data_IF_769889872460
#
_entry.id   IF_769889872460
#
_cell.length_a   1.000
_cell.length_b   1.000
_cell.length_c   1.000
_cell.angle_alpha   90.00
_cell.angle_beta   90.00
_cell.angle_gamma   90.00
#
_symmetry.space_group_name_H-M   'P 1'
#
loop_
_entity.id
_entity.type
_entity.pdbx_description
1 polymer ?
#
# COMPACT_ATOMS: atom_id res chain seq x y z
N UNK A 1 11.82 37.56 -0.19
CA UNK A 1 11.61 36.19 -0.14
C UNK A 1 12.55 36.00 1.48
N UNK A 2 11.31 35.00 2.07
CA UNK A 2 10.77 34.77 3.84
C UNK A 2 12.09 33.45 3.52
N UNK A 3 13.12 33.42 4.44
CA UNK A 3 13.84 32.82 4.85
C UNK A 3 13.34 30.87 4.83
N UNK A 4 13.14 30.23 4.34
CA UNK A 4 12.88 28.86 4.23
C UNK A 4 13.34 28.05 5.80
N UNK A 5 12.41 27.68 6.67
CA UNK A 5 13.11 27.09 8.00
C UNK A 5 14.09 25.91 7.42
N UNK A 6 15.01 26.39 8.58
CA UNK A 6 16.60 25.56 8.03
C UNK A 6 16.42 24.06 8.79
N UNK A 7 15.69 24.02 9.82
CA UNK A 7 15.17 22.03 10.05
C UNK A 7 14.07 21.81 9.72
N UNK A 8 12.84 21.69 9.49
CA UNK A 8 12.34 20.78 9.67
C UNK A 8 12.26 19.85 10.20
N UNK A 9 12.49 19.38 11.04
CA UNK A 9 12.77 17.50 11.63
C UNK A 9 11.72 17.13 10.76
N UNK A 10 12.07 16.00 9.55
CA UNK A 10 11.04 15.14 9.18
C UNK A 10 10.21 14.51 9.58
N UNK A 11 9.06 14.78 9.91
CA UNK A 11 8.08 14.09 10.65
C UNK A 11 8.51 12.44 10.59
N UNK A 12 8.17 11.55 10.99
CA UNK A 12 8.69 10.33 11.37
C UNK A 12 7.78 9.55 9.79
N UNK A 13 8.69 9.24 8.87
CA UNK A 13 8.30 9.40 7.56
C UNK A 13 7.62 7.84 7.59
N UNK A 14 7.67 6.87 8.31
CA UNK A 14 6.36 5.71 8.63
C UNK A 14 5.16 6.19 8.17
N UNK A 15 4.69 7.68 8.77
CA UNK A 15 3.32 7.55 8.39
C UNK A 15 2.96 8.39 7.05
N UNK A 16 2.68 7.35 5.75
CA UNK A 16 2.61 7.44 4.69
C UNK A 16 1.49 8.41 4.49
N UNK A 17 1.04 9.37 3.58
CA UNK A 17 -0.10 10.03 3.21
C UNK A 17 -0.65 10.05 1.78
N UNK A 18 -1.26 8.74 2.36
CA UNK A 18 -1.61 7.54 1.15
C UNK A 18 -3.40 7.56 1.52
N UNK A 19 -3.90 7.78 0.36
CA UNK A 19 -5.77 7.24 0.21
C UNK A 19 -6.18 6.19 -0.61
N UNK A 20 -6.73 5.05 -1.09
CA UNK A 20 -7.47 4.30 -1.19
C UNK A 20 -8.83 4.50 -1.22
N UNK A 21 -9.63 4.46 -2.29
CA UNK A 21 -11.02 4.43 -2.67
C UNK A 21 -11.62 3.38 -3.61
N UNK A 22 -12.91 3.18 -3.50
CA UNK A 22 -13.04 2.37 -4.66
C UNK A 22 -14.60 2.69 -5.31
N UNK A 23 -15.16 2.75 -5.75
CA UNK A 23 -16.55 3.02 -5.87
C UNK A 23 -17.13 1.76 -6.99
N UNK A 24 -18.42 1.32 -7.32
CA UNK A 24 -19.28 0.59 -7.98
C UNK A 24 -20.57 1.22 -8.21
N UNK A 25 -20.96 0.95 -9.73
CA UNK A 25 -22.35 1.78 -9.74
C UNK A 25 -23.28 0.57 -10.59
N UNK A 26 -24.36 0.72 -10.61
CA UNK A 26 -25.45 -0.42 -11.26
C UNK A 26 -25.26 -0.47 -12.25
N UNK A 27 -24.41 -0.14 -13.21
CA UNK A 27 -24.29 -0.59 -14.85
C UNK A 27 -23.03 -1.20 -14.85
N UNK A 28 -22.46 -1.93 -13.75
CA UNK A 28 -21.11 -2.34 -13.49
C UNK A 28 -19.63 -1.62 -14.02
N UNK A 29 -19.87 -0.48 -14.00
CA UNK A 29 -18.38 0.04 -13.81
C UNK A 29 -17.67 0.31 -12.31
N UNK A 30 -16.76 -0.26 -12.24
CA UNK A 30 -15.74 0.33 -11.23
C UNK A 30 -14.96 0.76 -11.09
N UNK A 31 -14.66 1.74 -10.07
CA UNK A 31 -13.13 2.39 -10.15
C UNK A 31 -12.12 2.26 -8.90
N UNK A 32 -10.97 1.92 -9.51
CA UNK A 32 -9.82 1.63 -8.43
C UNK A 32 -9.21 2.92 -8.12
N UNK A 33 -9.17 3.65 -7.25
CA UNK A 33 -8.36 4.92 -7.21
C UNK A 33 -7.22 4.97 -5.64
N UNK A 34 -6.17 5.84 -5.85
CA UNK A 34 -5.18 5.55 -4.97
C UNK A 34 -4.70 7.11 -5.21
N UNK A 35 -4.54 7.93 -4.40
CA UNK A 35 -3.56 9.18 -4.53
C UNK A 35 -2.80 9.58 -2.90
N UNK A 36 -1.42 10.06 -3.37
CA UNK A 36 -0.60 10.09 -2.25
C UNK A 36 0.00 11.39 -2.35
N UNK A 37 0.16 11.71 -1.45
CA UNK A 37 1.51 13.04 -1.54
C UNK A 37 3.02 12.21 -1.32
N UNK A 38 3.00 11.24 -0.89
CA UNK A 38 4.05 10.32 -0.87
C UNK A 38 4.23 10.45 1.16
N UNK A 39 5.00 11.02 1.35
CA UNK A 39 5.49 11.88 2.23
C UNK A 39 4.47 12.73 3.08
N UNK A 40 3.74 12.71 4.39
CA UNK A 40 2.92 13.68 4.76
C UNK A 40 2.45 14.88 3.93
N UNK A 41 3.15 15.76 4.27
CA UNK A 41 2.70 17.28 3.44
C UNK A 41 3.30 17.26 2.08
N UNK A 42 3.91 15.77 1.56
CA UNK A 42 4.63 15.75 0.36
C UNK A 42 5.96 16.99 -0.23
N UNK A 43 6.41 17.27 -1.12
CA UNK A 43 7.09 18.50 -1.18
C UNK A 43 6.99 19.57 -0.29
N UNK A 44 5.84 19.77 0.31
CA UNK A 44 5.62 21.09 1.27
C UNK A 44 5.29 22.29 0.45
N UNK A 45 5.57 22.15 -1.19
CA UNK A 45 4.91 23.33 -2.03
C UNK A 45 3.89 23.24 -2.28
N UNK A 46 3.23 24.33 -2.23
CA UNK A 46 2.01 24.69 -3.24
C UNK A 46 1.95 25.93 -3.72
N UNK A 47 1.64 25.59 -5.35
CA UNK A 47 1.57 26.28 -6.42
C UNK A 47 0.87 27.68 -6.22
N UNK A 48 1.16 28.71 -6.61
CA UNK A 48 0.06 29.58 -6.44
C UNK A 48 -1.01 29.62 -7.26
N UNK A 49 -2.28 29.35 -6.26
CA UNK A 49 -3.76 29.73 -7.28
C UNK A 49 -4.28 28.28 -6.93
N UNK A 50 -3.22 27.48 -7.01
CA UNK A 50 -4.11 25.71 -7.03
C UNK A 50 -4.77 25.53 -5.85
N UNK A 51 -4.09 25.68 -4.36
CA UNK A 51 -4.30 25.12 -2.81
C UNK A 51 -4.35 23.90 -2.56
N UNK A 52 -3.47 22.66 -3.30
CA UNK A 52 -2.98 21.68 -2.67
C UNK A 52 -1.63 21.92 -3.24
N UNK A 53 -1.08 20.67 -2.33
CA UNK A 53 0.62 20.32 -1.84
C UNK A 53 1.18 19.49 -3.15
N UNK A 54 2.32 19.72 -3.35
CA UNK A 54 3.15 18.67 -4.86
C UNK A 54 3.30 17.80 -3.73
N UNK A 55 3.03 16.71 -4.78
CA UNK A 55 4.00 15.03 -4.10
C UNK A 55 5.33 15.29 -3.97
N UNK A 56 5.67 14.05 -3.36
CA UNK A 56 7.21 14.31 -3.57
C UNK A 56 7.94 12.94 -4.14
N UNK A 57 7.22 12.15 -4.70
CA UNK A 57 7.96 10.95 -5.56
C UNK A 57 9.16 11.40 -6.26
N UNK A 58 9.44 12.41 -6.75
CA UNK A 58 11.09 12.61 -7.42
C UNK A 58 11.80 12.09 -6.49
N UNK A 59 11.95 12.27 -5.16
CA UNK A 59 13.29 11.22 -4.26
C UNK A 59 13.47 10.44 -4.52
N UNK A 60 12.48 10.17 -4.79
CA UNK A 60 12.77 8.81 -5.28
C UNK A 60 13.46 8.01 -6.31
N UNK A 61 13.89 8.69 -7.53
CA UNK A 61 15.06 8.51 -8.49
C UNK A 61 16.03 8.14 -8.20
N UNK A 62 16.84 7.59 -8.77
CA UNK A 62 18.58 7.55 -8.44
C UNK A 62 19.37 8.92 -9.48
N UNK A 63 20.10 8.66 -8.43
CA UNK A 63 21.13 9.87 -8.97
C UNK A 63 21.99 9.54 -9.53
N UNK A 64 22.41 8.04 -9.41
CA UNK A 64 23.13 7.09 -10.42
C UNK A 64 23.22 7.11 -11.77
N UNK A 65 23.82 7.75 -12.75
CA UNK A 65 23.35 7.57 -13.97
C UNK A 65 23.61 6.24 -14.45
N UNK A 66 24.31 5.17 -13.67
CA UNK A 66 23.79 3.71 -14.14
C UNK A 66 22.77 3.07 -13.85
N UNK A 67 21.76 3.75 -13.12
CA UNK A 67 21.00 2.93 -12.13
C UNK A 67 19.69 2.74 -12.95
N UNK A 68 18.86 1.85 -13.41
CA UNK A 68 17.75 1.56 -14.15
C UNK A 68 16.36 2.65 -13.67
N UNK A 69 16.64 3.42 -12.38
CA UNK A 69 15.52 4.24 -11.75
C UNK A 69 16.15 5.25 -11.54
N UNK A 70 17.33 6.26 -12.66
CA UNK A 70 17.98 7.22 -12.63
C UNK A 70 17.30 8.86 -13.02
N UNK A 71 17.43 9.43 -12.61
CA UNK A 71 16.38 10.80 -12.62
C UNK A 71 16.94 11.16 -14.41
N UNK A 72 15.99 11.36 -15.33
CA UNK A 72 15.97 11.28 -16.24
C UNK A 72 14.55 12.33 -16.87
N UNK A 73 14.71 12.86 -18.56
CA UNK A 73 13.52 13.53 -18.80
C UNK A 73 12.25 12.47 -19.00
N UNK A 74 11.60 13.08 -19.15
CA UNK A 74 10.07 11.87 -19.38
C UNK A 74 10.08 10.62 -18.71
N UNK A 75 10.44 10.40 -17.74
CA UNK A 75 10.51 9.14 -16.48
C UNK A 75 9.65 9.50 -15.64
N UNK A 76 9.27 7.80 -15.10
CA UNK A 76 8.55 8.32 -14.23
C UNK A 76 9.15 7.36 -12.96
N UNK A 77 9.44 7.88 -11.58
CA UNK A 77 10.07 7.42 -10.26
C UNK A 77 9.53 6.18 -9.86
N UNK A 78 10.31 5.18 -9.01
CA UNK A 78 9.76 4.37 -8.66
C UNK A 78 8.46 4.72 -7.80
N UNK A 79 7.79 3.78 -7.75
CA UNK A 79 6.56 3.92 -6.41
C UNK A 79 6.25 3.02 -6.16
N UNK A 80 5.01 3.45 -5.34
CA UNK A 80 4.43 2.30 -4.69
C UNK A 80 2.69 2.71 -4.73
N UNK A 81 2.25 3.37 -5.35
CA UNK A 81 0.48 3.48 -5.51
C UNK A 81 0.48 2.26 -6.37
N UNK A 82 -0.58 1.57 -5.73
CA UNK A 82 -0.93 0.38 -6.61
C UNK A 82 -2.75 0.31 -6.63
N UNK A 83 -3.35 0.73 -7.37
CA UNK A 83 -4.74 0.41 -7.15
C UNK A 83 -5.08 -0.76 -8.21
N UNK A 84 -5.50 -1.48 -7.52
CA UNK A 84 -5.89 -2.98 -8.03
C UNK A 84 -7.24 -3.56 -8.71
N UNK A 85 -7.50 -4.10 -9.45
CA UNK A 85 -8.64 -4.92 -10.35
C UNK A 85 -8.12 -6.51 -9.93
N UNK A 86 -9.14 -7.54 -9.90
CA UNK A 86 -8.65 -8.72 -10.29
C UNK A 86 -9.98 -8.75 -11.80
N UNK A 87 -9.91 -9.38 -12.40
CA UNK A 87 -11.09 -9.67 -13.41
C UNK A 87 -11.49 -11.32 -13.57
N UNK A 88 -12.64 -11.98 -13.81
CA UNK A 88 -12.86 -13.32 -13.80
C UNK A 88 -14.05 -13.45 -15.18
N UNK A 89 -13.23 -14.29 -15.85
CA UNK A 89 -14.01 -14.43 -17.18
C UNK A 89 -14.41 -13.28 -17.97
N UNK A 90 -13.16 -12.18 -18.18
CA UNK A 90 -13.21 -11.16 -18.70
C UNK A 90 -13.98 -10.34 -17.73
N UNK A 91 -14.69 -10.00 -16.96
CA UNK A 91 -15.54 -9.10 -16.33
C UNK A 91 -15.00 -8.56 -15.02
N UNK A 92 -15.36 -7.45 -14.72
CA UNK A 92 -14.78 -6.48 -13.42
C UNK A 92 -15.63 -7.95 -12.12
N UNK A 93 -14.21 -8.00 -11.46
CA UNK A 93 -14.87 -9.12 -10.44
C UNK A 93 -14.60 -8.43 -8.80
N UNK A 94 -13.00 -7.82 -8.79
CA UNK A 94 -13.12 -7.11 -7.56
C UNK A 94 -12.11 -5.87 -7.53
N UNK A 95 -12.65 -4.87 -7.37
CA UNK A 95 -11.75 -3.53 -7.55
C UNK A 95 -10.94 -3.39 -6.04
N UNK A 96 -9.73 -3.51 -5.80
CA UNK A 96 -9.48 -3.04 -4.52
C UNK A 96 -7.97 -2.71 -4.33
N UNK A 97 -7.84 -2.29 -2.89
CA UNK A 97 -6.35 -1.54 -2.71
C UNK A 97 -6.33 -1.46 -1.35
N UNK A 98 -4.75 -0.94 -0.89
CA UNK A 98 -3.96 -1.40 0.02
C UNK A 98 -3.28 -0.32 0.11
N UNK A 99 -3.31 0.83 0.45
CA UNK A 99 -2.44 2.13 1.25
C UNK A 99 -1.35 1.65 2.30
N UNK A 100 -0.51 1.91 2.13
CA UNK A 100 0.69 1.80 2.96
C UNK A 100 1.97 2.02 3.04
N UNK A 101 2.34 2.52 1.77
CA UNK A 101 4.05 3.04 1.20
C UNK A 101 4.14 1.67 0.88
N UNK A 102 5.59 1.58 1.06
CA UNK A 102 6.36 0.14 0.87
C UNK A 102 5.21 -0.83 1.10
N UNK A 103 4.62 -1.42 1.91
CA UNK A 103 3.31 -2.38 2.51
C UNK A 103 2.83 -2.82 0.94
N UNK A 104 2.30 -1.75 0.31
CA UNK A 104 1.33 -1.85 -0.85
C UNK A 104 1.66 -3.22 -1.58
N UNK A 105 2.42 -3.51 -2.29
CA UNK A 105 2.60 -4.64 -3.12
C UNK A 105 3.18 -6.33 -2.31
N UNK A 106 3.24 -5.94 -1.18
CA UNK A 106 3.15 -7.29 0.02
C UNK A 106 2.05 -7.31 0.58
N UNK A 107 1.19 -6.32 0.97
CA UNK A 107 -0.16 -6.37 1.02
C UNK A 107 -0.94 -7.12 -0.01
N UNK A 108 -0.95 -6.66 -0.81
CA UNK A 108 -1.75 -6.51 -2.27
C UNK A 108 -1.91 -7.98 -2.57
N UNK A 109 -0.40 -8.45 -2.63
CA UNK A 109 0.01 -10.16 -2.90
C UNK A 109 -0.92 -11.77 -1.57
N UNK A 110 -0.86 -10.97 0.15
CA UNK A 110 -1.45 -11.41 0.88
C UNK A 110 -2.77 -11.31 1.23
N UNK A 111 -3.48 -9.76 0.43
CA UNK A 111 -5.09 -10.08 0.05
C UNK A 111 -5.44 -10.95 -1.10
N UNK A 112 -4.76 -11.36 -2.18
CA UNK A 112 -4.60 -12.25 -2.86
C UNK A 112 -4.79 -13.58 -2.64
N UNK A 113 -3.86 -14.14 -1.74
CA UNK A 113 -3.96 -15.38 -1.89
C UNK A 113 -4.72 -15.35 0.07
N UNK A 114 -5.25 -14.90 0.33
CA UNK A 114 -6.12 -14.99 1.57
C UNK A 114 -7.70 -15.06 0.36
N UNK A 115 -7.44 -14.14 -0.23
CA UNK A 115 -9.09 -14.45 -1.20
C UNK A 115 -9.21 -15.84 -1.90
N UNK A 116 -7.85 -16.06 -2.39
CA UNK A 116 -7.95 -17.60 -3.52
C UNK A 116 -7.74 -18.68 -2.95
N UNK A 117 -6.54 -18.80 -2.17
CA UNK A 117 -5.71 -20.05 -1.85
C UNK A 117 -6.31 -20.01 -0.40
N UNK A 118 -6.95 -19.47 0.20
CA UNK A 118 -7.47 -19.76 1.25
C UNK A 118 -8.71 -19.80 2.10
N UNK A 119 -9.71 -18.91 0.75
CA UNK A 119 -11.43 -19.03 0.58
C UNK A 119 -11.62 -18.23 1.54
N UNK A 120 -11.08 -16.84 1.77
CA UNK A 120 -11.38 -15.79 3.02
C UNK A 120 -12.52 -15.12 2.61
N UNK A 121 -13.03 -14.54 2.86
CA UNK A 121 -14.32 -13.54 2.45
C UNK A 121 -13.33 -12.43 2.36
N UNK A 122 -14.51 -11.04 1.82
CA UNK A 122 -13.96 -9.91 1.34
C UNK A 122 -13.56 -8.99 2.62
N UNK A 123 -14.17 -9.30 3.41
CA UNK A 123 -13.93 -8.76 4.85
C UNK A 123 -12.20 -9.47 5.95
N UNK A 124 -13.39 -10.88 5.99
CA UNK A 124 -12.08 -11.58 6.64
C UNK A 124 -10.43 -11.34 5.47
N UNK A 125 -10.35 -11.21 4.65
CA UNK A 125 -8.94 -11.18 3.50
C UNK A 125 -8.42 -9.83 4.01
N UNK A 126 -9.19 -8.94 4.29
CA UNK A 126 -8.98 -7.76 4.89
C UNK A 126 -8.67 -7.69 6.17
N UNK A 127 -9.26 -8.56 7.12
CA UNK A 127 -8.99 -7.93 8.99
C UNK A 127 -7.72 -9.29 9.32
N UNK A 128 -7.40 -10.40 8.37
CA UNK A 128 -5.98 -11.32 8.57
C UNK A 128 -4.95 -10.36 9.10
N UNK A 129 -4.20 -11.45 10.02
CA UNK A 129 -2.98 -10.62 10.25
C UNK A 129 -2.24 -10.45 8.74
N UNK A 130 -1.21 -9.41 9.35
CA UNK A 130 -0.41 -9.04 7.84
C UNK A 130 1.07 -9.71 8.46
N UNK A 131 2.19 -9.74 7.69
CA UNK A 131 3.61 -9.49 7.49
C UNK A 131 3.98 -8.78 6.82
N UNK A 132 5.32 -8.40 7.15
CA UNK A 132 5.35 -6.91 6.36
C UNK A 132 7.46 -7.21 5.96
N UNK A 133 7.89 -7.62 5.27
CA UNK A 133 8.96 -7.70 5.29
C UNK A 133 9.85 -6.52 4.80
N UNK A 134 10.54 -5.70 6.12
CA UNK A 134 11.23 -4.62 5.66
C UNK A 134 13.22 -5.28 5.51
N UNK A 135 13.65 -4.00 5.05
CA UNK A 135 14.85 -4.22 4.26
C UNK A 135 15.40 -2.70 4.05
N UNK A 136 16.63 -2.52 4.41
CA UNK A 136 17.49 -1.64 3.85
C UNK A 136 17.66 -1.15 2.44
N UNK A 137 17.13 -2.52 1.49
CA UNK A 137 17.08 -1.92 0.08
C UNK A 137 15.94 -0.70 -0.10
N UNK A 138 16.81 0.27 -1.16
CA UNK A 138 15.70 1.24 -1.34
C UNK A 138 15.59 1.59 -3.22
N UNK A 139 14.84 2.24 -3.57
CA UNK A 139 14.88 2.27 -5.15
C UNK A 139 16.27 3.24 -5.50
N UNK A 140 16.86 3.90 -4.66
CA UNK A 140 17.58 4.73 -5.11
C UNK A 140 18.81 4.46 -5.59
N UNK A 141 19.24 3.09 -5.20
CA UNK A 141 20.04 2.20 -5.27
C UNK A 141 20.54 1.26 -3.76
N UNK A 142 20.39 1.33 -3.08
CA UNK A 142 20.65 0.93 -1.58
C UNK A 142 20.41 -0.88 -1.76
N UNK A 143 21.55 -1.62 -1.32
CA UNK A 143 21.19 -3.06 -1.48
C UNK A 143 20.98 -3.30 0.10
N UNK A 144 20.02 -4.62 -0.33
CA UNK A 144 19.91 -5.50 1.17
C UNK A 144 21.27 -6.66 1.07
N UNK A 145 21.68 -6.64 2.38
CA UNK A 145 22.71 -7.34 2.85
C UNK A 145 22.76 -8.20 4.00
N UNK A 146 21.44 -8.27 4.49
CA UNK A 146 21.27 -8.68 6.09
C UNK A 146 19.80 -9.57 6.07
N UNK A 147 19.36 -10.09 4.62
CA UNK A 147 17.88 -10.60 4.94
C UNK A 147 16.93 -10.04 5.43
N UNK A 148 17.19 -8.74 6.25
CA UNK A 148 16.02 -8.07 6.57
C UNK A 148 15.01 -8.54 7.41
N UNK A 149 14.05 -7.77 8.03
CA UNK A 149 13.21 -8.06 9.17
C UNK A 149 12.01 -8.50 8.70
N UNK A 150 11.01 -9.56 9.31
CA UNK A 150 9.78 -10.01 8.97
C UNK A 150 9.17 -9.53 10.35
N UNK A 151 8.28 -8.10 9.92
CA UNK A 151 7.17 -7.70 10.97
C UNK A 151 6.31 -8.72 11.16
N UNK A 152 5.71 -8.98 12.16
CA UNK A 152 4.77 -9.86 12.12
C UNK A 152 3.19 -8.86 13.25
N UNK A 153 2.02 -8.89 12.39
CA UNK A 153 1.03 -8.43 13.67
C UNK A 153 0.78 -9.28 14.44
N UNK A 154 -0.23 -9.28 15.41
CA UNK A 154 -0.59 -10.62 16.55
C UNK A 154 -1.44 -11.26 15.41
N UNK A 155 -1.73 -12.14 16.10
CA UNK A 155 -2.72 -13.39 15.84
C UNK A 155 -2.05 -14.48 14.47
N UNK A 156 -0.71 -14.18 14.34
CA UNK A 156 -0.55 -15.62 14.16
C UNK A 156 0.25 -17.08 14.56
N UNK A 157 -0.37 -18.35 14.33
CA UNK A 157 0.14 -19.29 15.53
C UNK A 157 1.34 -18.89 15.77
N UNK A 158 1.73 -19.63 17.22
CA UNK A 158 2.82 -19.26 17.64
C UNK A 158 3.91 -20.13 17.17
N UNK A 159 3.39 -21.44 16.66
CA UNK A 159 4.29 -23.10 15.97
C UNK A 159 4.81 -22.19 14.79
N UNK A 160 4.13 -21.57 13.96
CA UNK A 160 4.13 -20.83 12.64
C UNK A 160 6.06 -19.67 12.96
N UNK A 161 5.63 -19.22 13.73
CA UNK A 161 6.81 -18.16 14.20
C UNK A 161 7.68 -18.65 14.75
N UNK A 162 7.84 -20.13 15.28
CA UNK A 162 8.93 -20.47 15.65
C UNK A 162 9.86 -21.10 14.55
N UNK A 163 8.57 -21.73 13.73
CA UNK A 163 9.15 -22.37 12.06
C UNK A 163 10.12 -21.05 11.51
N UNK A 164 9.46 -19.93 11.07
CA UNK A 164 9.52 -19.02 10.28
C UNK A 164 11.56 -18.58 10.80
N UNK A 165 11.54 -18.10 12.34
CA UNK A 165 12.75 -18.26 13.28
C UNK A 165 14.00 -19.12 12.91
N UNK A 166 13.31 -20.78 13.12
CA UNK A 166 14.38 -21.44 12.45
C UNK A 166 14.41 -21.82 11.41
N UNK A 167 13.61 -21.12 10.02
CA UNK A 167 14.36 -21.11 8.67
C UNK A 167 15.54 -19.68 8.66
N UNK A 168 15.63 -19.17 9.60
CA UNK A 168 16.81 -18.00 9.92
C UNK A 168 15.97 -16.79 10.00
N UNK A 169 14.74 -16.14 9.73
CA UNK A 169 13.83 -15.30 9.53
C UNK A 169 14.18 -14.45 11.00
N UNK A 170 14.71 -13.02 10.57
CA UNK A 170 14.48 -11.98 11.84
C UNK A 170 12.83 -11.52 12.52
N UNK A 171 12.52 -12.61 13.56
CA UNK A 171 10.80 -12.06 13.00
C UNK A 171 10.80 -11.17 14.51
N UNK A 172 10.39 -9.92 14.17
CA UNK A 172 9.76 -8.60 14.78
C UNK A 172 8.90 -9.02 14.76
N UNK A 173 7.35 -8.10 15.91
CA UNK A 173 6.48 -7.80 16.48
C UNK A 173 6.25 -6.24 16.14
N UNK A 174 5.32 -5.79 15.33
CA UNK A 174 4.56 -4.47 14.67
C UNK A 174 3.71 -3.94 15.55
N UNK A 175 3.21 -2.66 16.26
CA UNK A 175 1.76 -2.12 15.70
C UNK A 175 2.30 -1.58 14.87
N UNK A 176 1.03 -1.53 13.75
CA UNK A 176 1.24 -0.48 12.56
C UNK A 176 1.82 -0.87 11.54
N UNK A 177 1.90 0.03 10.51
CA UNK A 177 2.34 -0.29 9.23
C UNK A 177 2.39 -1.47 8.40
N UNK A 178 1.01 -2.31 8.26
CA UNK A 178 0.32 -3.47 7.87
C UNK A 178 -0.44 -2.91 6.86
N UNK A 179 -0.69 -1.41 6.39
CA UNK A 179 -1.47 -0.57 5.57
C UNK A 179 -2.81 -0.92 5.94
N UNK A 180 -3.41 -0.35 5.09
CA UNK A 180 -5.47 -0.38 5.03
C UNK A 180 -5.96 -0.60 4.09
N UNK A 181 -6.63 -1.55 3.86
CA UNK A 181 -7.41 -2.09 2.83
C UNK A 181 -8.88 -1.81 2.96
N UNK A 182 -9.23 -1.66 1.58
CA UNK A 182 -10.48 -1.26 1.11
C UNK A 182 -10.81 -2.23 0.04
N UNK A 183 -12.26 -2.82 -0.26
CA UNK A 183 -12.37 -3.49 -1.51
C UNK A 183 -13.68 -3.42 -1.82
N UNK A 184 -14.17 -3.54 -3.00
CA UNK A 184 -15.84 -3.89 -3.21
C UNK A 184 -15.51 -5.11 -4.66
N UNK A 185 -16.48 -6.45 -4.20
CA UNK A 185 -16.44 -7.26 -5.03
C UNK A 185 -17.98 -7.56 -5.35
N UNK A 186 -17.85 -7.89 -6.69
CA UNK A 186 -19.11 -8.05 -7.71
C UNK A 186 -19.53 -9.62 -7.48
N UNK A 187 -20.87 -10.23 -6.90
CA UNK A 187 -21.48 -11.52 -6.97
C UNK A 187 -22.05 -11.72 -8.32
N UNK A 188 -21.81 -12.40 -9.39
CA UNK A 188 -22.48 -12.67 -10.26
C UNK A 188 -23.49 -13.73 -10.45
N UNK A 189 -23.65 -14.69 -9.01
CA UNK A 189 -24.66 -15.22 -8.45
C UNK A 189 -26.25 -14.44 -8.02
N UNK A 190 -25.77 -13.49 -7.43
CA UNK A 190 -26.71 -12.94 -6.15
C UNK A 190 -27.09 -11.51 -6.93
N UNK A 191 -25.86 -11.02 -8.10
CA UNK A 191 -26.43 -9.46 -8.65
C UNK A 191 -26.04 -8.59 -7.78
N UNK A 192 -25.17 -8.76 -6.91
CA UNK A 192 -24.88 -7.87 -5.49
C UNK A 192 -23.57 -7.61 -5.78
N UNK A 193 -23.37 -6.24 -4.92
CA UNK A 193 -22.12 -6.15 -4.54
C UNK A 193 -21.57 -5.90 -3.02
N UNK A 194 -20.63 -6.63 -2.79
CA UNK A 194 -19.76 -6.83 -1.61
C UNK A 194 -18.81 -5.97 -1.28
N UNK A 195 -19.21 -4.58 0.03
CA UNK A 195 -17.99 -3.70 0.11
C UNK A 195 -17.26 -4.53 1.48
N UNK A 196 -15.68 -3.82 1.07
CA UNK A 196 -15.34 -4.62 2.64
C UNK A 196 -14.52 -2.92 2.93
N UNK A 197 -14.16 -2.69 4.44
CA UNK A 197 -13.03 -1.62 4.83
C UNK A 197 -12.28 -2.66 6.20
N UNK A 198 -11.01 -2.52 5.82
CA UNK A 198 -10.78 -3.54 6.86
C UNK A 198 -10.47 -2.05 8.35
N UNK A 199 -10.16 -2.74 9.79
CA UNK A 199 -10.37 -2.52 11.34
C UNK A 199 -9.40 -1.59 11.11
N UNK A 200 -8.26 -1.57 10.88
CA UNK A 200 -7.03 -1.13 11.13
C UNK A 200 -6.63 0.93 10.50
N UNK A 201 -8.06 1.36 9.96
CA UNK A 201 -7.97 2.61 9.18
C UNK A 201 -9.90 3.02 9.72
N UNK A 202 -9.36 4.17 9.58
CA UNK A 202 -10.96 5.00 9.15
C UNK A 202 -11.70 4.78 7.96
N UNK A 203 -11.64 4.00 7.80
CA UNK A 203 -12.25 3.55 6.39
C UNK A 203 -14.35 2.78 6.45
N UNK A 204 -15.13 3.24 5.69
CA UNK A 204 -16.30 2.75 5.82
C UNK A 204 -16.97 1.86 4.49
N UNK A 205 -17.45 1.01 3.80
CA UNK A 205 -17.66 0.04 3.01
C UNK A 205 -19.57 0.87 3.27
N UNK A 206 -20.14 1.78 1.84
CA UNK A 206 -21.35 2.30 2.14
C UNK A 206 -22.23 1.76 0.66
N UNK A 207 -23.29 1.58 0.91
CA UNK A 207 -24.23 0.84 -0.47
C UNK A 207 -25.56 2.15 -0.10
N UNK A 208 -26.58 2.55 -1.43
CA UNK A 208 -27.25 2.91 -1.09
C UNK A 208 -28.38 2.36 -2.69
#
# INVERSE_FOLDING_TARGET
>A
PTRAARSVKAGEIENGDTIYLTAADKDGNMVSLIQSNYRGMGSGMVPPGLGFMLQDRGELFSLDKDHYNVYEPEKRPFHTIIPAFITKDNKPYISFGLMGGAMQPQGHAQIVINLIDFGMNLQEAGDAPRIRHVSNQQPTGGEMFDGGELSLESGFDYKEIRKLMKFGHKVIFSLGSFGGYQAIMYDDELGVYFGASESRKDGSAMGY
#
